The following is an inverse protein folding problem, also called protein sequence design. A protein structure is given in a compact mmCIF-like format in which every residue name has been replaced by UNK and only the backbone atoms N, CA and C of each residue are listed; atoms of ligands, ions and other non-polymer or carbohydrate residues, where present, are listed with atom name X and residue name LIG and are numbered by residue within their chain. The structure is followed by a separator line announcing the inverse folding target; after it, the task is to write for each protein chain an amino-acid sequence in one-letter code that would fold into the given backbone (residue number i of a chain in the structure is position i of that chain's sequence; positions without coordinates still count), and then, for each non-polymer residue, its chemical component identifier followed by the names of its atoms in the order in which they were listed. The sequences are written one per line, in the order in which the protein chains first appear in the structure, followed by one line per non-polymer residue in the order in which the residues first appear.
data_IF_617504464813
#
_entry.id   IF_617504464813
#
_cell.length_a   1.000
_cell.length_b   1.000
_cell.length_c   1.000
_cell.angle_alpha   90.00
_cell.angle_beta   90.00
_cell.angle_gamma   90.00
#
_symmetry.space_group_name_H-M   'P 1'
#
loop_
_entity.id
_entity.type
_entity.pdbx_description
1 polymer ?
#
# COMPACT_ATOMS: atom_id res chain seq x y z
N UNK A 1 33.59 7.55 -72.17
CA UNK A 1 33.33 6.45 -71.01
C UNK A 1 32.78 6.84 -69.13
N UNK A 2 31.66 7.05 -69.44
CA UNK A 2 31.20 7.70 -68.06
C UNK A 2 31.12 6.35 -66.89
N UNK A 3 32.11 6.35 -65.88
CA UNK A 3 31.56 5.29 -65.16
C UNK A 3 31.11 6.11 -63.81
N UNK A 4 29.24 5.71 -63.91
CA UNK A 4 28.76 5.91 -62.79
C UNK A 4 29.36 4.90 -61.65
N UNK A 5 29.58 5.34 -60.49
CA UNK A 5 29.64 4.68 -59.16
C UNK A 5 28.34 4.70 -58.41
N UNK A 6 27.47 3.78 -57.96
CA UNK A 6 26.53 4.03 -57.45
C UNK A 6 27.11 4.23 -56.01
N UNK A 7 27.09 4.81 -54.75
CA UNK A 7 26.65 4.11 -53.65
C UNK A 7 25.27 4.20 -53.28
N UNK A 8 25.32 2.72 -52.46
CA UNK A 8 24.19 2.17 -51.80
C UNK A 8 24.64 2.73 -50.05
N UNK A 9 23.56 3.36 -49.86
CA UNK A 9 23.30 3.81 -48.11
C UNK A 9 22.32 2.96 -47.99
N UNK A 10 23.42 2.08 -46.94
CA UNK A 10 22.16 1.12 -46.18
C UNK A 10 21.79 2.27 -44.55
N UNK A 11 20.48 2.22 -44.74
CA UNK A 11 20.14 2.95 -43.57
C UNK A 11 19.76 2.14 -42.32
N UNK A 12 20.60 1.64 -41.20
CA UNK A 12 20.24 0.85 -40.40
C UNK A 12 19.20 1.62 -39.49
N UNK A 13 17.96 0.95 -39.62
CA UNK A 13 17.11 1.54 -38.33
C UNK A 13 16.92 1.06 -37.10
N UNK A 14 17.58 1.74 -36.24
CA UNK A 14 17.63 1.46 -35.34
C UNK A 14 16.20 1.39 -34.15
N UNK A 15 15.12 0.19 -34.78
CA UNK A 15 14.01 -0.27 -33.90
C UNK A 15 14.25 0.08 -32.51
N UNK A 16 13.99 1.00 -31.75
CA UNK A 16 14.46 1.13 -30.29
C UNK A 16 12.54 0.03 -29.68
N UNK A 17 12.97 -0.29 -29.45
CA UNK A 17 11.71 -1.59 -28.60
C UNK A 17 11.60 -1.08 -27.64
N UNK A 18 10.12 0.36 -27.48
CA UNK A 18 10.02 0.30 -25.87
C UNK A 18 9.36 -0.65 -25.38
N UNK A 19 9.82 -1.46 -24.67
CA UNK A 19 9.61 -2.32 -23.72
C UNK A 19 8.34 -1.89 -22.70
N UNK A 20 7.03 -1.97 -23.46
CA UNK A 20 6.31 -1.49 -22.04
C UNK A 20 6.16 -2.76 -21.45
N UNK A 21 6.81 -2.32 -20.15
CA UNK A 21 6.88 -3.45 -19.19
C UNK A 21 5.16 -3.70 -18.20
N UNK A 22 4.79 -4.65 -18.95
CA UNK A 22 3.66 -5.20 -18.46
C UNK A 22 3.22 -5.30 -17.43
N UNK A 23 2.23 -4.63 -16.93
CA UNK A 23 2.06 -4.58 -15.45
C UNK A 23 1.31 -6.55 -15.40
N UNK A 24 2.31 -7.21 -14.43
CA UNK A 24 2.05 -8.47 -14.22
C UNK A 24 1.19 -8.23 -12.83
N UNK A 25 -0.23 -9.03 -12.97
CA UNK A 25 -0.67 -9.57 -12.06
C UNK A 25 -0.49 -10.76 -11.24
N UNK A 26 -0.05 -11.28 -10.08
CA UNK A 26 0.15 -12.34 -9.64
C UNK A 26 -0.71 -12.54 -8.54
N UNK A 27 -1.08 -13.77 -8.25
CA UNK A 27 -1.53 -14.60 -7.23
C UNK A 27 -0.81 -14.38 -5.60
N UNK A 28 -1.45 -13.66 -4.83
CA UNK A 28 -0.44 -13.47 -3.63
C UNK A 28 0.00 -14.76 -2.84
N UNK A 29 -0.90 -15.74 -3.00
CA UNK A 29 -0.50 -17.09 -2.01
C UNK A 29 -0.30 -18.18 -3.70
N UNK A 30 1.00 -18.76 -3.73
CA UNK A 30 0.99 -19.90 -4.39
C UNK A 30 0.00 -21.05 -4.22
N UNK A 31 -0.44 -21.30 -3.15
CA UNK A 31 -1.77 -22.50 -2.67
C UNK A 31 -3.26 -21.67 -2.39
N UNK A 32 -2.92 -22.62 -1.15
CA UNK A 32 -4.96 -22.39 -0.78
C UNK A 32 -4.28 -21.03 0.34
N UNK A 33 -5.18 -20.15 0.11
CA UNK A 33 -5.44 -19.36 0.72
C UNK A 33 -5.79 -18.93 1.90
N UNK A 34 -5.27 -18.74 2.86
CA UNK A 34 -5.34 -18.78 4.36
C UNK A 34 -6.35 -18.17 5.02
N UNK A 35 -6.92 -18.78 5.89
CA UNK A 35 -8.09 -18.11 6.48
C UNK A 35 -9.42 -18.23 5.48
N UNK A 36 -9.84 -18.64 4.32
CA UNK A 36 -10.89 -18.68 3.17
C UNK A 36 -11.51 -19.76 3.38
N UNK A 37 -12.84 -19.82 2.96
CA UNK A 37 -13.70 -20.51 3.17
C UNK A 37 -13.81 -20.90 1.60
N UNK A 38 -14.27 -22.28 1.39
CA UNK A 38 -14.31 -22.71 0.19
C UNK A 38 -15.74 -22.37 -0.67
N UNK A 39 -15.74 -21.02 -0.88
CA UNK A 39 -16.82 -20.25 -1.92
C UNK A 39 -16.44 -19.60 -2.93
N UNK A 40 -17.32 -19.34 -3.77
CA UNK A 40 -17.61 -19.44 -5.41
C UNK A 40 -16.92 -17.59 -5.16
N UNK A 41 -15.82 -17.12 -6.22
CA UNK A 41 -15.48 -15.69 -6.25
C UNK A 41 -16.63 -15.24 -6.73
N UNK A 42 -16.64 -14.14 -6.24
CA UNK A 42 -17.85 -13.11 -6.32
C UNK A 42 -17.49 -11.87 -6.76
N UNK A 43 -15.97 -11.57 -6.84
CA UNK A 43 -15.08 -10.07 -7.02
C UNK A 43 -15.84 -9.51 -8.27
N UNK A 44 -16.24 -8.02 -8.31
CA UNK A 44 -16.80 -7.20 -9.34
C UNK A 44 -16.04 -5.99 -9.95
N UNK A 45 -15.58 -5.96 -10.34
CA UNK A 45 -15.12 -4.80 -11.07
C UNK A 45 -15.80 -4.06 -12.09
N UNK A 46 -16.05 -2.44 -11.49
CA UNK A 46 -16.64 -1.53 -12.02
C UNK A 46 -15.96 -0.60 -13.15
N UNK A 47 -16.77 -0.15 -14.08
CA UNK A 47 -15.49 0.53 -15.50
C UNK A 47 -15.25 1.43 -14.35
N UNK A 48 -15.24 2.47 -13.51
CA UNK A 48 -14.44 2.85 -12.51
C UNK A 48 -13.25 2.62 -12.19
N UNK A 49 -13.03 1.12 -12.02
CA UNK A 49 -11.58 0.25 -11.56
C UNK A 49 -12.09 0.43 -10.01
N UNK A 50 -13.54 0.66 -9.80
CA UNK A 50 -13.90 0.31 -8.30
C UNK A 50 -13.96 -1.09 -8.19
N UNK A 51 -13.36 -1.85 -7.37
CA UNK A 51 -13.44 -3.67 -7.45
C UNK A 51 -14.32 -3.98 -5.45
N UNK A 52 -14.92 -4.92 -5.43
CA UNK A 52 -15.60 -5.24 -4.58
C UNK A 52 -16.01 -6.64 -4.31
N UNK A 53 -16.09 -7.27 -3.28
CA UNK A 53 -16.58 -9.10 -3.34
C UNK A 53 -14.92 -9.46 -2.87
N UNK A 54 -14.13 -8.77 -3.18
CA UNK A 54 -12.43 -9.36 -3.19
C UNK A 54 -12.04 -10.62 -1.82
N UNK A 55 -11.88 -11.85 -3.18
CA UNK A 55 -11.99 -13.34 -1.89
C UNK A 55 -10.77 -13.86 -2.19
N UNK A 56 -9.95 -13.22 -3.64
CA UNK A 56 -9.27 -13.87 -4.40
C UNK A 56 -7.73 -12.67 -3.80
N UNK A 57 -6.61 -12.78 -3.23
CA UNK A 57 -6.08 -11.26 -3.37
C UNK A 57 -4.60 -11.87 -4.11
N UNK A 58 -4.16 -10.48 -4.85
CA UNK A 58 -3.25 -10.67 -5.59
C UNK A 58 -2.46 -9.25 -5.72
N UNK A 59 -1.14 -9.33 -6.34
CA UNK A 59 -0.30 -8.49 -6.74
C UNK A 59 -0.29 -7.67 -8.01
N UNK A 60 -0.06 -6.47 -8.20
CA UNK A 60 -0.21 -6.34 -9.28
C UNK A 60 1.02 -5.30 -9.39
N UNK A 61 2.43 -5.97 -10.45
CA UNK A 61 3.70 -5.52 -9.91
C UNK A 61 4.17 -4.45 -10.86
N UNK A 62 4.50 -3.52 -10.70
CA UNK A 62 4.95 -2.31 -11.32
C UNK A 62 6.41 -1.75 -11.20
N UNK A 63 7.50 -1.86 -12.21
CA UNK A 63 8.62 -2.21 -11.98
C UNK A 63 9.23 -0.91 -12.84
N UNK A 64 10.41 -0.12 -12.21
CA UNK A 64 11.20 1.07 -13.14
C UNK A 64 11.72 0.40 -14.02
N UNK A 65 12.12 1.25 -14.73
CA UNK A 65 13.32 0.65 -15.85
C UNK A 65 14.80 0.06 -14.77
N UNK A 66 15.81 -0.90 -14.98
CA UNK A 66 16.80 -0.94 -14.45
C UNK A 66 17.85 -0.64 -13.85
N UNK A 67 17.81 0.10 -15.31
CA UNK A 67 19.29 1.34 -14.94
C UNK A 67 18.81 2.31 -14.12
N UNK A 68 17.47 2.75 -13.42
CA UNK A 68 16.85 3.93 -12.90
C UNK A 68 16.46 2.83 -11.76
N UNK A 69 16.59 2.14 -11.25
CA UNK A 69 15.73 1.20 -10.11
C UNK A 69 16.82 1.53 -8.91
N UNK A 70 16.33 2.41 -8.06
CA UNK A 70 17.07 2.98 -6.59
C UNK A 70 17.08 1.28 -5.53
N UNK A 71 16.41 0.45 -5.58
CA UNK A 71 16.58 -0.49 -4.43
C UNK A 71 14.79 -0.69 -3.81
N UNK A 72 14.29 0.56 -3.48
CA UNK A 72 13.05 0.89 -2.47
C UNK A 72 12.11 0.21 -3.64
N UNK A 73 10.75 0.13 -2.45
CA UNK A 73 9.64 -0.54 -2.98
C UNK A 73 9.08 -0.44 -2.06
N UNK A 74 7.37 -0.20 -2.32
CA UNK A 74 6.35 0.18 -1.68
C UNK A 74 5.17 -0.80 -1.91
N UNK A 75 4.55 -1.23 -1.16
CA UNK A 75 3.11 -2.20 -1.45
C UNK A 75 2.01 -1.36 -1.12
N UNK A 76 1.39 -0.67 -1.99
CA UNK A 76 0.14 -0.08 -1.96
C UNK A 76 -1.23 -0.76 -1.62
N UNK A 77 -1.86 -0.44 -0.43
CA UNK A 77 -2.93 -0.71 -0.24
C UNK A 77 -4.04 0.45 -0.64
N UNK A 78 -4.85 0.23 -1.09
CA UNK A 78 -5.87 1.27 -1.55
C UNK A 78 -7.32 1.20 -1.04
N UNK A 79 -7.93 2.58 -0.82
CA UNK A 79 -8.57 2.63 0.49
C UNK A 79 -10.23 2.41 -0.32
N UNK A 80 -11.18 2.50 0.46
CA UNK A 80 -12.60 2.38 0.17
C UNK A 80 -13.21 1.54 1.58
N UNK A 81 -13.21 1.84 2.79
CA UNK A 81 -13.37 1.65 3.94
C UNK A 81 -14.09 -0.11 4.71
N UNK A 82 -13.01 -0.41 3.80
CA UNK A 82 -13.02 -2.25 3.68
C UNK A 82 -14.41 -2.73 3.22
N UNK A 83 -15.01 -2.04 2.52
CA UNK A 83 -16.38 -2.81 1.61
C UNK A 83 -15.95 -2.78 0.00
N UNK A 84 -14.72 -1.82 -0.91
CA UNK A 84 -14.56 -1.77 -1.70
C UNK A 84 -12.80 -1.12 -1.68
N UNK A 85 -12.54 -1.42 -3.02
CA UNK A 85 -10.98 -1.25 -3.08
C UNK A 85 -10.86 0.23 -4.40
N UNK A 86 -10.49 0.94 -3.95
CA UNK A 86 -10.55 2.45 -5.20
C UNK A 86 -8.83 2.14 -6.00
N UNK A 87 -9.11 0.95 -6.32
CA UNK A 87 -7.64 0.15 -6.55
C UNK A 87 -7.05 0.82 -8.12
N UNK A 88 -7.56 1.68 -8.91
CA UNK A 88 -6.84 2.70 -9.86
C UNK A 88 -6.20 3.64 -9.87
N UNK A 89 -6.95 4.71 -8.69
CA UNK A 89 -6.77 5.94 -8.29
C UNK A 89 -5.48 6.06 -7.29
N UNK A 90 -5.99 5.22 -5.98
CA UNK A 90 -5.44 4.83 -4.71
C UNK A 90 -3.98 3.03 -4.95
N UNK A 91 -4.24 3.27 -5.99
CA UNK A 91 -3.11 1.90 -6.33
C UNK A 91 -2.66 2.17 -7.50
N UNK A 92 -3.36 1.67 -9.03
CA UNK A 92 -2.32 2.27 -10.13
C UNK A 92 -1.55 3.27 -10.43
N UNK A 93 -2.10 4.32 -10.45
CA UNK A 93 -1.78 5.63 -10.69
C UNK A 93 -0.86 6.04 -10.03
N UNK A 94 -0.91 5.37 -8.58
CA UNK A 94 0.12 5.95 -7.29
C UNK A 94 1.18 5.05 -8.06
N UNK A 95 0.86 3.85 -8.07
CA UNK A 95 2.69 2.70 -8.66
C UNK A 95 3.00 3.61 -9.56
N UNK A 96 2.59 3.73 -10.97
CA UNK A 96 3.01 4.15 -11.75
C UNK A 96 4.11 5.81 -11.86
N UNK A 97 3.22 6.51 -10.54
CA UNK A 97 4.22 7.72 -9.98
C UNK A 97 5.52 6.98 -9.32
N UNK A 98 5.26 6.61 -8.73
CA UNK A 98 6.61 5.61 -8.10
C UNK A 98 7.57 4.84 -8.47
N UNK A 99 7.44 4.63 -10.00
CA UNK A 99 8.01 3.73 -10.67
C UNK A 99 9.00 4.79 -11.64
N UNK A 100 7.68 6.10 -12.06
CA UNK A 100 8.82 7.08 -12.61
C UNK A 100 10.24 7.75 -11.80
N UNK A 101 9.80 7.45 -10.93
CA UNK A 101 10.86 7.77 -9.63
C UNK A 101 12.13 6.51 -8.96
N UNK A 102 11.80 5.46 -9.99
CA UNK A 102 12.48 4.71 -9.99
C UNK A 102 12.36 3.59 -8.50
N UNK A 103 11.55 3.68 -8.04
CA UNK A 103 10.84 2.76 -7.31
C UNK A 103 10.03 2.35 -7.65
N UNK A 104 10.18 0.09 -7.39
CA UNK A 104 9.03 -0.31 -7.36
C UNK A 104 8.50 -0.25 -6.71
N UNK A 105 6.90 -0.91 -6.60
CA UNK A 105 5.88 -0.53 -6.85
C UNK A 105 4.78 -1.61 -6.83
N UNK A 106 4.33 -2.21 -5.75
CA UNK A 106 3.10 -3.54 -5.95
C UNK A 106 1.51 -3.18 -5.12
N UNK A 107 0.58 -3.45 -6.30
CA UNK A 107 -0.68 -2.74 -5.70
C UNK A 107 -1.26 -4.48 -5.43
N UNK A 108 -1.43 -3.61 -3.94
CA UNK A 108 -2.00 -5.35 -3.17
C UNK A 108 -3.82 -5.07 -3.30
N UNK A 109 -4.58 -6.01 -4.01
CA UNK A 109 -5.62 -6.13 -4.08
C UNK A 109 -6.31 -6.79 -2.92
N UNK A 110 -6.19 -6.58 -1.66
CA UNK A 110 -6.26 -7.40 -0.26
C UNK A 110 -8.02 -7.80 -0.48
N UNK A 111 -7.95 -8.92 0.15
CA UNK A 111 -9.69 -9.38 0.55
C UNK A 111 -10.26 -8.71 1.47
N UNK A 112 -11.44 -8.02 1.03
CA UNK A 112 -12.27 -7.47 1.58
C UNK A 112 -12.80 -8.55 2.65
N UNK A 113 -13.18 -8.40 3.99
CA UNK A 113 -13.95 -8.87 5.11
C UNK A 113 -15.50 -9.13 4.82
N UNK A 114 -15.42 -10.54 4.55
CA UNK A 114 -16.85 -11.29 5.10
C UNK A 114 -16.72 -12.68 5.45
N UNK A 115 -17.97 -12.68 6.20
CA UNK A 115 -17.95 -14.03 7.18
C UNK A 115 -18.46 -15.16 5.89
N UNK A 116 -19.26 -15.00 4.71
CA UNK A 116 -19.42 -16.02 3.57
C UNK A 116 -17.85 -16.18 3.32
N UNK A 117 -16.59 -15.73 2.87
CA UNK A 117 -15.55 -15.53 2.30
C UNK A 117 -14.26 -16.20 3.31
N UNK A 118 -14.13 -15.91 4.49
CA UNK A 118 -13.15 -15.77 5.44
C UNK A 118 -13.96 -16.82 6.99
N UNK A 119 -13.22 -17.52 7.79
CA UNK A 119 -13.01 -17.74 8.76
C UNK A 119 -13.28 -16.71 10.13
N UNK A 120 -11.96 -15.93 10.16
CA UNK A 120 -12.19 -14.68 10.48
C UNK A 120 -12.24 -13.89 10.13
N UNK A 121 -12.48 -12.66 9.20
CA UNK A 121 -13.06 -11.34 8.67
C UNK A 121 -12.13 -10.39 8.95
N UNK A 122 -11.52 -10.23 10.51
CA UNK A 122 -11.24 -9.38 10.50
C UNK A 122 -9.57 -9.51 10.74
N UNK A 123 -8.89 -10.42 10.57
CA UNK A 123 -7.04 -10.80 10.13
C UNK A 123 -6.94 -10.85 8.88
N UNK A 124 -8.12 -11.30 7.83
CA UNK A 124 -7.77 -11.52 6.32
C UNK A 124 -6.93 -10.18 5.85
N UNK A 125 -7.41 -8.99 5.92
CA UNK A 125 -6.72 -7.80 5.33
C UNK A 125 -4.95 -7.96 5.44
N UNK A 126 -4.95 -7.84 7.37
CA UNK A 126 -3.55 -8.17 7.94
C UNK A 126 -2.71 -9.24 7.09
N UNK A 127 -3.77 -10.72 6.50
CA UNK A 127 -2.38 -11.67 6.51
C UNK A 127 -1.98 -11.46 5.38
N UNK A 128 -2.86 -10.61 4.20
CA UNK A 128 -2.56 -10.70 2.95
C UNK A 128 -1.68 -9.40 2.72
N UNK A 129 -1.60 -8.40 3.81
CA UNK A 129 -0.62 -7.23 3.82
C UNK A 129 0.69 -7.95 4.26
N UNK A 130 0.85 -8.79 4.92
CA UNK A 130 1.70 -9.64 5.66
C UNK A 130 2.31 -10.77 4.89
N UNK A 131 1.40 -11.16 3.85
CA UNK A 131 1.87 -12.04 2.94
C UNK A 131 2.75 -11.51 1.86
N UNK A 132 2.06 -10.28 1.23
CA UNK A 132 2.84 -9.23 0.27
C UNK A 132 4.31 -8.58 0.97
N UNK A 133 4.52 -8.37 1.83
CA UNK A 133 6.01 -7.95 2.60
C UNK A 133 6.67 -9.11 2.65
N UNK A 134 6.21 -10.25 2.65
CA UNK A 134 7.01 -11.46 3.01
C UNK A 134 7.45 -11.91 1.04
N UNK A 135 6.32 -11.73 0.32
CA UNK A 135 6.71 -12.65 -0.73
C UNK A 135 7.84 -11.09 -1.44
N UNK A 136 7.57 -10.21 -1.26
CA UNK A 136 8.33 -8.96 -2.10
C UNK A 136 9.62 -9.36 -0.76
N UNK A 137 9.88 -9.32 -0.12
CA UNK A 137 11.34 -9.86 0.90
C UNK A 137 11.85 -10.79 0.46
N UNK A 138 11.09 -12.56 -0.14
CA UNK A 138 11.79 -13.48 -0.71
C UNK A 138 12.22 -13.30 -2.10
N UNK A 139 11.42 -12.41 -3.01
CA UNK A 139 11.48 -12.22 -4.09
C UNK A 139 12.53 -10.73 -4.96
N UNK A 140 12.95 -10.29 -4.02
CA UNK A 140 13.58 -8.92 -3.63
C UNK A 140 14.34 -8.82 -5.32
N UNK A 141 15.59 -9.90 -5.12
CA UNK A 141 16.59 -10.41 -6.11
C UNK A 141 15.65 -10.07 -7.85
N UNK A 142 14.62 -10.83 -7.62
CA UNK A 142 13.77 -11.39 -9.41
C UNK A 142 13.36 -9.50 -9.41
N UNK A 143 13.05 -8.39 -9.09
CA UNK A 143 12.46 -7.59 -8.94
C UNK A 143 13.51 -6.07 -8.89
N UNK A 144 14.69 -6.62 -8.22
CA UNK A 144 15.64 -5.74 -8.36
C UNK A 144 15.14 -4.64 -7.30
N UNK A 145 15.07 -5.28 -5.91
CA UNK A 145 14.46 -4.57 -4.98
C UNK A 145 15.24 -5.05 -3.69
N UNK A 146 15.79 -3.97 -2.86
CA UNK A 146 16.42 -4.10 -1.63
C UNK A 146 15.53 -4.52 -0.44
N UNK A 147 15.49 -5.71 0.00
CA UNK A 147 15.19 -6.82 0.95
C UNK A 147 15.14 -5.87 2.22
N UNK A 148 15.22 -4.80 2.61
CA UNK A 148 15.78 -3.86 3.54
C UNK A 148 14.52 -2.57 3.76
N UNK A 149 14.26 -2.50 1.90
CA UNK A 149 13.99 -0.82 1.89
C UNK A 149 12.23 -1.08 1.47
N UNK A 150 10.91 -2.13 1.91
CA UNK A 150 10.18 -2.65 1.27
C UNK A 150 9.08 -2.03 2.46
N UNK A 151 8.97 -0.80 1.75
CA UNK A 151 7.53 -0.19 2.73
C UNK A 151 6.07 -0.61 2.65
N UNK A 152 5.58 0.09 3.23
CA UNK A 152 3.84 -0.03 2.83
C UNK A 152 3.37 1.27 2.91
N UNK A 153 2.26 1.29 1.84
CA UNK A 153 1.74 2.32 1.89
C UNK A 153 0.04 2.11 1.54
N UNK A 154 -0.61 3.39 2.44
CA UNK A 154 -2.10 3.04 2.26
C UNK A 154 -3.30 4.22 2.68
N UNK A 155 -4.15 4.56 1.54
CA UNK A 155 -4.95 5.06 1.47
C UNK A 155 -6.23 4.95 2.50
N UNK A 156 -6.49 6.16 3.35
CA UNK A 156 -8.21 6.19 3.81
C UNK A 156 -8.31 4.76 5.10
N UNK A 157 -9.19 3.26 4.58
CA UNK A 157 -8.94 2.29 4.97
C UNK A 157 -7.77 1.27 4.85
N UNK A 158 -6.69 1.72 3.45
CA UNK A 158 -6.32 1.16 3.16
C UNK A 158 -4.69 1.43 4.16
N UNK A 159 -5.25 2.65 4.36
CA UNK A 159 -4.09 3.72 5.65
C UNK A 159 -3.89 2.83 6.71
N UNK A 160 -5.42 2.58 7.28
CA UNK A 160 -5.76 1.75 8.37
C UNK A 160 -4.84 0.25 8.29
N UNK A 161 -4.75 -0.33 7.16
CA UNK A 161 -4.12 -1.86 6.97
C UNK A 161 -2.54 -1.50 6.84
N UNK A 162 -2.34 -0.71 6.55
CA UNK A 162 -0.77 -0.38 6.61
C UNK A 162 -0.22 0.02 7.79
N UNK A 163 -0.99 0.93 8.73
CA UNK A 163 -0.35 0.86 10.10
C UNK A 163 -0.75 -0.27 10.71
N UNK A 164 -1.16 -1.49 10.63
CA UNK A 164 -1.72 -2.32 11.04
C UNK A 164 -0.96 -3.24 10.96
N UNK A 165 -0.36 -3.44 9.63
CA UNK A 165 0.76 -4.12 9.06
C UNK A 165 2.24 -3.33 9.82
N UNK A 166 2.14 -2.46 10.20
CA UNK A 166 3.31 -1.60 11.01
C UNK A 166 3.60 -1.44 12.36
N UNK A 167 2.52 -2.39 13.14
CA UNK A 167 1.92 -1.91 14.64
C UNK A 167 1.77 -3.66 15.55
N UNK A 168 1.58 -4.63 14.01
CA UNK A 168 1.26 -6.12 14.85
C UNK A 168 2.55 -7.00 13.80
N UNK A 169 3.33 -6.33 13.06
CA UNK A 169 4.31 -7.41 12.64
C UNK A 169 5.40 -8.44 14.07
N UNK A 170 5.30 -8.43 15.00
CA UNK A 170 5.66 -9.29 16.33
C UNK A 170 4.83 -9.73 16.62
N UNK A 171 3.38 -9.94 16.20
CA UNK A 171 3.08 -11.03 16.59
C UNK A 171 2.08 -11.55 15.04
N UNK A 172 2.76 -11.80 14.37
CA UNK A 172 1.70 -12.18 12.46
C UNK A 172 0.69 -12.82 12.67
N UNK A 173 -0.60 -12.43 12.19
CA UNK A 173 -1.43 -13.17 11.89
C UNK A 173 -1.34 -14.54 10.31
N UNK A 174 -0.15 -14.11 9.77
CA UNK A 174 0.12 -15.11 9.00
C UNK A 174 1.32 -16.10 9.45
N UNK A 175 1.10 -17.36 9.14
CA UNK A 175 2.13 -18.20 9.96
C UNK A 175 3.59 -18.34 8.99
N UNK A 176 4.31 -17.82 9.83
CA UNK A 176 5.86 -17.76 9.39
C UNK A 176 6.90 -19.21 9.73
N UNK A 177 6.90 -19.73 8.99
CA UNK A 177 8.00 -21.01 9.71
C UNK A 177 9.61 -20.73 9.06
N UNK A 178 9.61 -19.66 8.46
CA UNK A 178 10.82 -19.73 7.13
C UNK A 178 11.73 -18.33 8.02
N UNK A 179 11.30 -17.60 9.24
CA UNK A 179 11.81 -16.77 9.78
C UNK A 179 11.49 -15.43 8.68
N UNK A 180 11.46 -15.40 8.04
CA UNK A 180 11.13 -14.35 7.29
C UNK A 180 10.46 -12.66 8.14
N UNK A 181 11.17 -12.05 8.45
CA UNK A 181 10.34 -10.52 8.61
C UNK A 181 8.96 -10.36 7.83
N UNK A 182 7.74 -9.81 8.49
CA UNK A 182 6.27 -9.47 8.01
C UNK A 182 6.58 -7.73 8.29
N UNK A 183 7.58 -7.33 9.06
CA UNK A 183 7.69 -5.96 9.21
C UNK A 183 8.04 -5.03 8.23
N UNK A 184 7.15 -3.87 7.82
CA UNK A 184 7.30 -3.20 7.12
C UNK A 184 8.70 -2.24 7.02
N UNK A 185 9.64 -1.91 6.00
CA UNK A 185 10.80 -1.05 6.45
C UNK A 185 10.36 0.44 6.76
N UNK A 186 9.28 1.09 6.51
CA UNK A 186 8.75 2.17 6.36
C UNK A 186 7.10 2.14 5.91
N UNK A 187 6.57 2.90 6.69
CA UNK A 187 4.98 3.31 6.17
C UNK A 187 4.69 4.60 5.65
N UNK A 188 4.19 4.84 4.25
CA UNK A 188 3.49 6.17 3.97
C UNK A 188 1.74 6.37 4.20
N UNK A 189 1.00 7.17 5.01
CA UNK A 189 0.22 6.98 5.74
C UNK A 189 -0.89 8.16 4.75
N UNK A 190 -1.79 8.25 3.68
CA UNK A 190 -2.28 9.39 3.37
C UNK A 190 -3.90 9.31 3.71
N UNK A 191 -4.21 10.13 4.49
CA UNK A 191 -5.85 10.68 4.92
C UNK A 191 -6.03 9.00 5.68
N UNK A 192 -5.91 8.54 6.70
CA UNK A 192 -5.71 7.19 7.26
C UNK A 192 -6.72 7.22 7.78
N UNK A 193 -7.52 6.22 7.73
CA UNK A 193 -8.13 5.70 9.33
C UNK A 193 -7.10 5.39 10.37
N UNK A 194 -7.11 5.61 11.58
CA UNK A 194 -5.88 5.09 12.52
C UNK A 194 -6.82 4.03 13.77
N UNK A 195 -7.73 4.81 14.12
CA UNK A 195 -8.64 4.29 15.33
C UNK A 195 -9.56 3.53 15.16
N UNK A 196 -10.38 2.90 15.45
CA UNK A 196 -12.00 2.45 15.70
C UNK A 196 -12.30 2.99 16.75
N UNK A 197 -11.73 3.60 18.24
CA UNK A 197 -12.16 4.20 19.28
C UNK A 197 -13.71 5.00 19.16
N UNK A 198 -14.44 5.14 19.56
CA UNK A 198 -15.51 6.49 19.32
C UNK A 198 -14.79 7.61 19.64
N UNK A 199 -15.82 8.68 19.25
CA UNK A 199 -15.53 10.26 18.72
C UNK A 199 -14.37 10.19 17.89
N UNK A 200 -13.56 9.17 17.16
CA UNK A 200 -12.64 9.13 16.76
C UNK A 200 -12.60 8.51 15.20
N UNK A 201 -12.81 7.25 15.63
CA UNK A 201 -12.45 6.32 14.37
C UNK A 201 -13.77 6.77 13.52
N UNK A 202 -13.09 6.34 12.52
CA UNK A 202 -14.34 5.87 11.59
C UNK A 202 -14.91 4.82 11.21
N UNK A 203 -16.13 4.90 11.80
CA UNK A 203 -17.22 3.85 12.20
C UNK A 203 -17.38 3.09 11.34
N UNK A 204 -17.65 3.29 9.96
CA UNK A 204 -17.98 2.54 8.48
C UNK A 204 -16.29 1.45 8.45
N UNK A 205 -15.58 1.38 8.27
CA UNK A 205 -14.72 1.18 8.40
C UNK A 205 -14.13 -0.21 9.53
N UNK A 206 -14.37 0.37 11.01
CA UNK A 206 -14.13 -0.24 12.01
C UNK A 206 -15.89 -1.78 11.52
N UNK A 207 -17.23 -0.98 11.14
CA UNK A 207 -17.50 -1.93 11.21
C UNK A 207 -17.11 -2.97 9.90
N UNK A 208 -17.08 -2.66 8.78
CA UNK A 208 -16.71 -3.47 8.06
C UNK A 208 -15.79 -4.68 7.98
N UNK A 209 -14.52 -4.58 9.06
CA UNK A 209 -13.32 -4.93 9.42
C UNK A 209 -13.39 -5.82 10.18
N UNK A 210 -14.52 -5.71 11.99
CA UNK A 210 -14.66 -6.17 12.61
C UNK A 210 -16.13 -6.87 13.13
N UNK A 211 -17.37 -6.08 12.45
CA UNK A 211 -18.45 -6.79 12.38
C UNK A 211 -19.21 -5.26 13.56
N UNK A 212 -20.57 -5.44 13.42
CA UNK A 212 -21.47 -4.47 14.13
C UNK A 212 -21.23 -5.04 15.69
N UNK A 213 -20.92 -6.00 16.14
CA UNK A 213 -20.90 -6.59 17.54
C UNK A 213 -19.32 -6.36 17.92
N UNK A 214 -18.16 -5.83 17.64
CA UNK A 214 -16.95 -5.57 17.81
C UNK A 214 -17.06 -5.78 19.28
N UNK A 215 -16.13 -6.36 20.09
CA UNK A 215 -15.85 -5.77 21.24
C UNK A 215 -14.98 -5.01 21.78
N UNK A 216 -14.85 -4.24 22.46
CA UNK A 216 -13.72 -3.28 23.24
C UNK A 216 -12.39 -3.67 23.03
N UNK A 217 -12.34 -4.93 23.26
CA UNK A 217 -10.92 -5.23 23.00
C UNK A 217 -10.26 -5.60 21.56
N UNK A 218 -11.42 -5.74 20.61
CA UNK A 218 -10.91 -5.50 19.24
C UNK A 218 -11.16 -4.52 18.80
N UNK A 219 -11.61 -3.96 19.70
CA UNK A 219 -11.49 -2.08 18.77
C UNK A 219 -10.42 -1.06 19.52
N UNK A 220 -9.67 -1.64 20.45
CA UNK A 220 -8.66 -0.99 21.18
C UNK A 220 -7.46 -1.87 20.47
N UNK A 221 -7.44 -3.29 19.59
CA UNK A 221 -6.29 -3.73 19.02
C UNK A 221 -6.11 -3.26 17.72
N UNK A 222 -7.57 -3.23 17.22
CA UNK A 222 -7.06 -2.46 15.83
C UNK A 222 -7.03 -0.92 15.89
N UNK A 223 -7.13 0.27 17.17
CA UNK A 223 -6.90 1.17 17.06
C UNK A 223 -5.51 1.21 17.42
N UNK A 224 -4.87 1.80 15.75
CA UNK A 224 -3.09 1.88 15.69
C UNK A 224 -2.63 2.65 16.37
N UNK A 225 -2.85 3.83 17.13
CA UNK A 225 -2.39 4.50 18.02
C UNK A 225 -2.06 4.28 19.39
N UNK A 226 -2.78 2.67 19.94
CA UNK A 226 -2.29 2.24 20.69
C UNK A 226 -1.68 1.07 20.84
N UNK A 227 -1.08 0.61 19.64
CA UNK A 227 -0.21 -0.29 19.11
C UNK A 227 1.09 -0.14 19.14
N UNK A 228 1.39 1.26 18.85
CA UNK A 228 2.91 1.85 18.64
C UNK A 228 3.66 1.58 19.62
N UNK A 229 4.82 0.84 19.31
CA UNK A 229 6.03 0.79 20.30
C UNK A 229 7.72 1.18 19.61
N UNK A 230 8.59 1.07 20.05
CA UNK A 230 9.72 1.49 19.80
C UNK A 230 10.36 0.98 18.38
N UNK A 231 9.31 -0.05 18.09
CA UNK A 231 10.16 -1.29 17.17
C UNK A 231 8.86 -0.91 15.83
N UNK A 232 8.16 0.17 16.28
CA UNK A 232 7.47 0.33 14.95
C UNK A 232 7.91 1.04 13.82
N UNK A 233 7.82 0.99 12.22
CA UNK A 233 8.72 1.50 11.83
C UNK A 233 8.48 3.30 11.23
N UNK A 234 9.43 3.87 11.02
CA UNK A 234 9.62 5.19 10.54
C UNK A 234 7.98 5.34 9.44
N UNK A 235 7.50 6.68 9.27
CA UNK A 235 6.12 6.93 8.68
C UNK A 235 6.34 8.15 7.97
N UNK A 236 5.86 8.54 6.92
CA UNK A 236 5.29 9.60 6.47
C UNK A 236 3.79 10.19 6.89
N UNK A 237 3.13 11.07 7.29
CA UNK A 237 1.76 10.75 7.05
C UNK A 237 1.03 12.12 6.70
N UNK A 238 0.11 12.23 6.03
CA UNK A 238 -0.59 13.00 5.66
C UNK A 238 -1.98 13.50 5.16
N UNK A 239 -2.56 14.35 5.50
CA UNK A 239 -3.88 14.33 6.21
C UNK A 239 -4.40 16.01 5.75
N UNK A 240 -5.70 16.46 5.30
CA UNK A 240 -6.90 17.15 5.28
C UNK A 240 -7.39 18.05 6.52
N UNK A 241 -7.27 19.28 6.80
CA UNK A 241 -7.89 19.63 8.40
C UNK A 241 -9.66 19.50 8.17
N UNK A 242 -9.84 19.73 7.03
CA UNK A 242 -11.69 19.98 6.69
C UNK A 242 -11.85 18.43 6.06
N UNK A 243 -11.27 17.28 6.27
CA UNK A 243 -11.69 15.96 6.17
C UNK A 243 -12.72 15.82 7.09
N UNK A 244 -14.08 15.42 6.55
CA UNK A 244 -15.27 14.88 7.15
C UNK A 244 -15.72 13.32 7.36
N UNK A 245 -14.84 12.65 6.89
CA UNK A 245 -15.07 11.37 6.30
C UNK A 245 -14.17 10.46 7.31
N UNK A 246 -12.84 10.92 7.76
CA UNK A 246 -12.08 10.21 8.89
C UNK A 246 -11.30 11.81 9.25
N UNK A 247 -11.52 11.77 10.26
CA UNK A 247 -11.41 13.17 11.28
C UNK A 247 -9.50 13.18 11.19
N UNK A 248 -9.18 13.92 10.84
CA UNK A 248 -7.79 14.23 10.99
C UNK A 248 -7.22 14.16 12.13
N UNK A 249 -7.80 14.00 13.60
CA UNK A 249 -7.07 13.19 14.71
C UNK A 249 -6.66 12.32 14.61
N UNK A 250 -7.11 11.62 13.59
CA UNK A 250 -6.58 9.54 13.13
C UNK A 250 -5.23 10.17 13.06
N UNK A 251 -4.58 10.77 12.48
CA UNK A 251 -3.28 11.03 11.92
C UNK A 251 -2.91 11.61 12.83
N UNK A 252 -3.10 12.75 13.95
CA UNK A 252 -2.18 13.42 14.74
C UNK A 252 -2.46 12.45 16.01
N UNK A 253 -2.92 12.09 16.35
CA UNK A 253 -2.94 10.93 17.48
C UNK A 253 -1.77 9.61 16.86
N UNK A 254 -1.68 9.40 15.97
CA UNK A 254 -0.79 8.08 15.51
C UNK A 254 0.26 8.91 15.56
N UNK A 255 0.58 10.24 15.11
CA UNK A 255 1.84 11.06 15.04
C UNK A 255 2.39 11.40 16.37
N UNK A 256 1.62 11.65 17.31
CA UNK A 256 2.01 11.53 18.76
C UNK A 256 2.26 10.18 19.76
N UNK A 257 1.76 9.42 19.26
CA UNK A 257 2.26 7.87 19.45
C UNK A 257 3.41 7.52 19.07
N UNK A 258 3.67 7.62 18.02
CA UNK A 258 5.54 7.58 17.47
C UNK A 258 5.84 8.56 17.80
N UNK A 259 5.62 9.66 18.05
CA UNK A 259 6.82 10.62 19.08
C UNK A 259 6.87 10.29 20.26
N UNK A 260 6.11 9.61 21.05
CA UNK A 260 6.23 9.31 22.48
C UNK A 260 6.55 8.04 22.70
N UNK A 261 7.18 7.17 21.23
CA UNK A 261 7.94 6.30 21.24
C UNK A 261 9.36 6.37 20.42
N UNK A 262 9.56 7.04 20.31
CA UNK A 262 10.83 7.53 19.67
C UNK A 262 10.82 7.03 18.18
N UNK A 263 9.41 6.76 17.73
CA UNK A 263 9.78 6.38 16.03
C UNK A 263 10.14 7.92 15.41
N UNK A 264 10.91 7.81 14.40
CA UNK A 264 11.08 8.64 13.14
C UNK A 264 9.96 9.01 12.37
N UNK A 265 9.39 10.44 12.47
CA UNK A 265 8.00 10.03 11.66
C UNK A 265 8.14 11.89 11.02
N UNK A 266 7.19 11.80 10.22
CA UNK A 266 7.01 13.19 9.14
C UNK A 266 5.42 13.42 9.26
N UNK A 267 4.70 14.09 9.62
CA UNK A 267 3.57 14.46 9.46
C UNK A 267 3.30 15.86 8.78
N UNK A 268 2.11 16.02 7.44
CA UNK A 268 2.09 16.89 6.68
C UNK A 268 0.34 16.93 6.88
N UNK A 269 -0.58 18.35 7.48
CA UNK A 269 -1.65 18.50 7.33
C UNK A 269 -2.00 20.42 6.58
N UNK A 270 -2.89 19.52 5.93
CA UNK A 270 -3.17 20.72 4.59
C UNK A 270 -4.24 21.57 5.29
N UNK A 271 -4.68 22.55 5.10
CA UNK A 271 -5.94 23.31 5.67
C UNK A 271 -6.89 23.12 4.80
N UNK A 272 -6.93 22.26 3.36
CA UNK A 272 -7.70 22.14 2.50
C UNK A 272 -7.41 20.71 2.18
N UNK A 273 -8.95 19.73 1.54
CA UNK A 273 -8.43 18.45 0.91
C UNK A 273 -9.57 17.64 0.91
N UNK A 274 -10.47 18.15 1.94
CA UNK A 274 -11.67 16.55 2.34
C UNK A 274 -11.12 15.41 1.68
N UNK A 275 -11.89 14.60 2.02
CA UNK A 275 -11.50 13.04 2.08
C UNK A 275 -10.95 12.58 0.71
N UNK A 276 -9.68 12.29 0.13
CA UNK A 276 -9.07 11.90 -0.91
C UNK A 276 -8.77 12.69 -1.68
N UNK A 277 -8.57 13.84 -1.56
CA UNK A 277 -7.82 15.02 -2.15
C UNK A 277 -8.03 15.07 -3.65
N UNK A 278 -9.03 15.24 -3.84
CA UNK A 278 -9.64 15.29 -5.41
C UNK A 278 -8.59 16.30 -6.34
N UNK A 279 -8.63 17.26 -5.71
CA UNK A 279 -8.30 18.59 -6.39
C UNK A 279 -7.10 19.02 -5.46
N UNK A 280 -7.12 19.37 -3.66
CA UNK A 280 -6.50 20.16 -3.23
C UNK A 280 -5.81 18.89 -2.33
N UNK A 281 -4.64 18.75 -1.17
CA UNK A 281 -3.84 19.24 -1.82
C UNK A 281 -3.15 18.69 -3.54
N UNK A 282 -2.36 19.23 -4.74
CA UNK A 282 -2.40 18.89 -6.00
C UNK A 282 -1.30 17.64 -5.47
N UNK A 283 -1.47 16.34 -6.35
CA UNK A 283 -1.14 14.98 -6.63
C UNK A 283 0.63 15.60 -5.95
N UNK A 284 1.20 16.08 -7.05
CA UNK A 284 2.55 16.40 -7.07
C UNK A 284 3.14 17.01 -5.87
N UNK A 285 2.07 17.67 -5.13
CA UNK A 285 2.51 18.44 -3.66
C UNK A 285 2.85 17.46 -2.85
N UNK A 286 2.36 16.80 -2.60
CA UNK A 286 1.81 15.75 -1.16
C UNK A 286 2.83 14.84 -1.77
N UNK A 287 3.13 14.03 -2.76
CA UNK A 287 3.79 13.03 -3.11
C UNK A 287 4.99 13.45 -3.49
N UNK A 288 5.77 14.90 -3.97
CA UNK A 288 6.90 15.28 -3.68
C UNK A 288 7.27 15.55 -2.19
N UNK A 289 6.35 15.58 -1.22
CA UNK A 289 7.09 15.77 0.08
C UNK A 289 7.30 14.62 0.82
N UNK A 290 6.55 13.43 0.42
CA UNK A 290 6.34 11.58 0.20
C UNK A 290 8.21 11.48 -0.49
N UNK A 291 8.43 11.98 -1.67
CA UNK A 291 9.40 11.41 -1.91
C UNK A 291 10.96 12.10 -1.43
N UNK A 292 10.34 13.13 -0.82
CA UNK A 292 11.71 14.31 -0.31
C UNK A 292 11.97 13.63 1.03
N UNK A 293 10.73 12.95 1.78
CA UNK A 293 11.12 12.14 3.45
C UNK A 293 11.78 10.75 2.89
N UNK A 294 11.42 10.32 1.94
CA UNK A 294 11.71 9.24 1.47
C UNK A 294 13.56 9.21 1.35
N UNK A 295 13.61 9.84 0.78
CA UNK A 295 15.46 10.55 0.83
C UNK A 295 15.80 11.17 1.67
N UNK A 296 15.52 11.89 2.29
CA UNK A 296 16.07 12.08 3.87
C UNK A 296 15.94 10.80 4.66
N UNK A 297 15.27 9.91 4.99
CA UNK A 297 15.21 8.96 5.40
C UNK A 297 16.42 7.83 5.19
N UNK A 298 16.86 8.45 3.87
CA UNK A 298 17.53 7.15 3.11
C UNK A 298 16.92 5.88 2.38
N UNK A 299 15.67 5.71 2.07
CA UNK A 299 15.19 4.75 1.56
C UNK A 299 15.71 4.75 -0.38
N UNK A 300 15.90 5.99 -0.39
CA UNK A 300 16.32 6.36 -2.15
C UNK A 300 17.27 7.46 -1.64
N UNK A 301 18.26 7.12 -3.24
CA UNK A 301 19.33 8.30 -3.18
C UNK A 301 18.59 9.51 -3.71
#
# INVERSE_FOLDING_TARGET
MNIITKINVTVFGILSALSCLAQQEIALYPDAVPNAKDVVNEEVKTASNIVSKVSQPTLTVFLPPKDKATGASVIICPGGGYGVLVIKREGYDVAEAFTKQGIAAFVLKYRLPSEKTMIDPSIGPLQDAQQAIKTIRQRAGEWNVDPKKIGIMGFSAGGHLAATAGTHFEKPVLATTDGISVRPDFMILVYPVISFMDGIGHKGSGVNLLGKNASSAQIKLFSNELQVTSSTPPAFITHASDDTVVPVSNSLLFYEALQRNAVSSELHIYSKGEHGYLKVPAFDEWFGRCLHWMGTAGFVK
#
